data_IF_501138016269
#
_entry.id   IF_501138016269
#
_cell.length_a   1.000
_cell.length_b   1.000
_cell.length_c   1.000
_cell.angle_alpha   90.00
_cell.angle_beta   90.00
_cell.angle_gamma   90.00
#
_symmetry.space_group_name_H-M   'P 1'
#
loop_
_entity.id
_entity.type
_entity.pdbx_description
1 polymer ?
#
# COMPACT_ATOMS: atom_id res chain seq x y z
N UNK A 1 -20.21 -18.74 3.54
CA UNK A 1 -19.07 -17.54 3.79
C UNK A 1 -17.40 -18.11 4.41
N UNK A 2 -16.06 -17.66 3.05
CA UNK A 2 -15.20 -17.78 4.51
C UNK A 2 -14.60 -16.39 4.25
N UNK A 3 -14.66 -15.97 5.63
CA UNK A 3 -14.23 -14.27 5.99
C UNK A 3 -12.83 -14.63 5.93
N UNK A 4 -12.21 -13.28 4.99
CA UNK A 4 -10.59 -13.39 4.73
C UNK A 4 -10.20 -12.29 5.46
N UNK A 5 -9.57 -11.86 6.57
CA UNK A 5 -9.13 -10.70 7.32
C UNK A 5 -8.04 -10.04 6.61
N UNK A 6 -7.91 -9.02 6.17
CA UNK A 6 -6.92 -7.75 5.52
C UNK A 6 -6.91 -6.27 6.16
N UNK A 7 -5.99 -5.61 4.86
CA UNK A 7 -5.54 -4.29 5.55
C UNK A 7 -6.21 -3.55 4.17
N UNK A 8 -6.66 -2.49 4.60
CA UNK A 8 -7.32 -1.09 3.76
C UNK A 8 -6.29 -0.89 3.31
N UNK A 9 -6.29 -0.48 2.09
CA UNK A 9 -5.19 -0.15 1.17
C UNK A 9 -5.11 1.45 0.77
N UNK A 10 -5.86 2.19 1.63
CA UNK A 10 -6.31 3.51 0.96
C UNK A 10 -5.21 4.89 1.64
N UNK A 11 -4.77 4.57 3.43
CA UNK A 11 -4.22 5.87 3.90
C UNK A 11 -3.29 4.66 4.56
N UNK A 12 -2.66 5.64 5.47
CA UNK A 12 -1.64 5.18 6.85
C UNK A 12 -2.61 4.90 7.92
N UNK A 13 -3.47 5.06 8.13
CA UNK A 13 -4.56 4.32 9.19
C UNK A 13 -4.02 2.72 9.47
N UNK A 14 -4.09 1.83 7.75
CA UNK A 14 -4.42 0.87 8.54
C UNK A 14 -5.48 0.09 8.84
N UNK A 15 -6.39 0.27 8.41
CA UNK A 15 -7.67 -0.24 8.75
C UNK A 15 -7.84 -1.72 8.49
N UNK A 16 -8.09 -2.25 9.69
CA UNK A 16 -8.48 -3.93 9.41
C UNK A 16 -9.81 -4.01 8.28
N UNK A 17 -9.70 -5.19 7.72
CA UNK A 17 -10.89 -4.94 7.18
C UNK A 17 -11.16 -6.85 6.97
N UNK A 18 -12.49 -6.79 7.25
CA UNK A 18 -13.06 -8.49 6.91
C UNK A 18 -13.64 -8.53 5.46
N UNK A 19 -12.95 -9.25 4.39
CA UNK A 19 -13.70 -9.52 3.33
C UNK A 19 -14.49 -11.01 3.23
N UNK A 20 -15.69 -10.77 2.99
CA UNK A 20 -16.62 -12.28 2.84
C UNK A 20 -16.96 -12.20 0.94
N UNK A 21 -16.74 -13.22 0.32
CA UNK A 21 -16.82 -13.98 -1.05
C UNK A 21 -17.36 -15.05 -0.94
N UNK A 22 -19.00 -14.98 -1.25
CA UNK A 22 -19.62 -15.98 -1.66
C UNK A 22 -18.98 -17.24 -2.74
N UNK A 23 -18.48 -18.29 -1.94
CA UNK A 23 -17.81 -19.60 -2.88
C UNK A 23 -18.60 -20.38 -3.69
N UNK A 24 -19.54 -19.85 -3.70
CA UNK A 24 -20.64 -20.53 -4.68
C UNK A 24 -21.17 -19.31 -6.01
N UNK A 25 -20.43 -18.56 -6.17
CA UNK A 25 -20.66 -17.54 -6.90
C UNK A 25 -19.22 -17.43 -8.03
N UNK A 26 -19.65 -18.00 -9.08
CA UNK A 26 -18.93 -18.16 -9.99
C UNK A 26 -17.89 -16.62 -10.05
N UNK A 27 -17.01 -16.74 -9.49
CA UNK A 27 -16.04 -14.89 -9.63
C UNK A 27 -15.60 -15.02 -11.12
N UNK A 28 -15.94 -15.42 -12.22
CA UNK A 28 -15.53 -15.54 -13.54
C UNK A 28 -16.92 -14.57 -14.22
N UNK A 29 -17.79 -15.10 -13.81
CA UNK A 29 -19.57 -13.93 -14.27
C UNK A 29 -20.25 -13.57 -13.20
N UNK A 30 -20.09 -13.85 -11.93
CA UNK A 30 -20.81 -13.28 -10.62
C UNK A 30 -20.93 -11.65 -10.85
N UNK A 31 -21.66 -10.50 -10.91
CA UNK A 31 -21.44 -9.60 -10.66
C UNK A 31 -21.50 -9.38 -8.89
N UNK A 32 -21.38 -10.01 -8.50
CA UNK A 32 -21.31 -10.02 -6.59
C UNK A 32 -20.73 -9.51 -6.69
N UNK A 33 -20.55 -8.55 -5.59
CA UNK A 33 -19.96 -7.56 -4.82
C UNK A 33 -19.22 -7.97 -3.35
N UNK A 34 -18.14 -8.36 -3.46
CA UNK A 34 -17.72 -8.63 -2.11
C UNK A 34 -17.78 -7.75 -1.07
N UNK A 35 -18.24 -8.24 -0.12
CA UNK A 35 -18.91 -8.00 1.16
C UNK A 35 -17.70 -7.42 2.25
N UNK A 36 -17.41 -5.69 2.20
CA UNK A 36 -16.18 -5.74 2.58
C UNK A 36 -16.77 -5.37 4.41
N UNK A 37 -16.00 -5.14 5.61
CA UNK A 37 -16.92 -4.78 6.70
C UNK A 37 -15.29 -4.34 7.60
N UNK A 38 -16.00 -3.74 8.64
CA UNK A 38 -14.47 -3.28 9.33
C UNK A 38 -14.17 -4.57 10.25
N UNK A 39 -13.25 -4.84 10.55
CA UNK A 39 -12.38 -5.91 11.35
C UNK A 39 -12.69 -5.11 12.90
N UNK A 40 -13.33 -5.62 13.69
CA UNK A 40 -13.77 -5.61 15.07
C UNK A 40 -12.71 -5.37 15.67
N UNK A 41 -11.60 -6.32 16.31
CA UNK A 41 -10.91 -6.67 16.66
C UNK A 41 -9.32 -6.02 16.55
N UNK A 42 -9.38 -5.40 14.90
CA UNK A 42 -8.14 -4.63 14.60
C UNK A 42 -8.01 -3.58 15.28
N UNK A 43 -6.69 -3.64 16.19
CA UNK A 43 -6.27 -2.40 16.75
C UNK A 43 -6.24 -0.72 16.01
N UNK A 44 -5.76 -0.60 14.76
CA UNK A 44 -6.02 0.37 13.99
C UNK A 44 -7.41 1.07 14.16
N UNK A 45 -8.41 0.18 14.07
CA UNK A 45 -9.79 0.80 13.45
C UNK A 45 -11.10 0.40 14.48
N UNK A 46 -10.87 -0.45 15.22
CA UNK A 46 -12.04 -1.05 16.12
C UNK A 46 -13.30 -0.96 15.29
N UNK A 47 -13.80 -1.74 13.90
CA UNK A 47 -15.10 -1.82 13.18
C UNK A 47 -15.30 -0.40 12.59
N UNK A 48 -14.09 0.56 12.95
CA UNK A 48 -14.67 1.56 12.03
C UNK A 48 -14.21 1.49 10.44
N UNK A 49 -14.81 2.24 9.55
CA UNK A 49 -14.68 2.44 8.35
C UNK A 49 -14.75 3.75 8.12
N UNK A 50 -13.78 4.19 7.50
CA UNK A 50 -14.81 5.77 6.36
C UNK A 50 -14.91 5.04 4.85
N UNK A 51 -15.56 6.41 4.39
CA UNK A 51 -16.62 6.17 2.95
C UNK A 51 -15.19 4.97 1.68
N UNK A 52 -14.04 5.44 2.00
CA UNK A 52 -13.70 4.78 0.88
C UNK A 52 -13.22 3.36 1.34
N UNK A 53 -12.79 2.87 2.70
CA UNK A 53 -13.00 1.51 3.15
C UNK A 53 -14.27 0.87 3.03
N UNK A 54 -15.24 1.30 3.28
CA UNK A 54 -16.57 1.01 3.43
C UNK A 54 -16.95 0.57 1.41
N UNK A 55 -16.40 1.26 0.58
CA UNK A 55 -16.94 1.07 -0.42
C UNK A 55 -15.49 0.46 -1.37
N UNK A 56 -14.54 -0.38 -0.54
CA UNK A 56 -13.43 -0.84 -1.09
C UNK A 56 -13.85 -2.48 -2.12
N UNK A 57 -14.63 -2.63 -1.83
CA UNK A 57 -15.45 -3.92 -2.55
C UNK A 57 -15.86 -3.69 -3.78
N UNK A 58 -16.51 -2.59 -4.09
CA UNK A 58 -16.90 -1.50 -5.47
C UNK A 58 -15.53 -1.82 -6.56
N UNK A 59 -14.48 -1.54 -5.55
CA UNK A 59 -13.48 -1.35 -7.11
C UNK A 59 -13.04 -2.50 -7.27
N UNK A 60 -13.44 -3.75 -6.74
CA UNK A 60 -13.30 -5.02 -7.73
C UNK A 60 -14.31 -5.67 -8.87
N UNK A 61 -15.54 -4.54 -8.46
CA UNK A 61 -16.54 -4.58 -9.83
C UNK A 61 -16.45 -3.99 -10.99
N UNK A 62 -15.39 -2.86 -10.65
CA UNK A 62 -14.43 -2.07 -12.13
C UNK A 62 -13.42 -2.66 -12.76
N UNK A 63 -13.17 -3.76 -12.28
CA UNK A 63 -12.03 -4.44 -12.85
C UNK A 63 -12.64 -4.89 -13.97
N UNK A 64 -13.58 -5.11 -14.26
CA UNK A 64 -14.45 -6.01 -15.33
C UNK A 64 -14.39 -5.16 -16.63
N UNK A 65 -14.77 -4.13 -16.27
CA UNK A 65 -15.13 -2.87 -17.27
C UNK A 65 -14.19 -2.40 -17.77
N UNK A 66 -12.80 -2.51 -17.39
CA UNK A 66 -12.01 -1.49 -17.14
C UNK A 66 -10.42 -1.52 -17.89
N UNK A 67 -10.02 -0.60 -18.22
CA UNK A 67 -9.03 -0.61 -19.25
C UNK A 67 -7.66 -0.88 -18.75
N UNK A 68 -7.71 -2.19 -17.84
CA UNK A 68 -6.53 -2.62 -17.30
C UNK A 68 -6.44 -3.82 -18.21
N UNK A 69 -4.67 -3.84 -17.86
CA UNK A 69 -3.62 -5.12 -18.55
C UNK A 69 -4.04 -6.04 -17.61
N UNK A 70 -4.52 -6.75 -18.45
CA UNK A 70 -4.60 -8.40 -17.47
C UNK A 70 -4.10 -9.32 -18.38
N UNK A 71 -2.71 -9.04 -19.00
CA UNK A 71 -2.09 -10.16 -19.32
C UNK A 71 -0.69 -9.25 -20.26
N UNK A 72 0.54 -9.85 -20.21
CA UNK A 72 1.72 -8.97 -20.39
C UNK A 72 1.59 -9.18 -22.13
N UNK A 73 2.29 -8.38 -22.91
CA UNK A 73 2.00 -8.44 -24.22
C UNK A 73 3.70 -7.77 -24.98
N UNK A 74 3.80 -8.49 -25.87
CA UNK A 74 5.67 -8.11 -26.15
C UNK A 74 5.56 -7.37 -27.60
N UNK A 75 6.19 -6.09 -27.99
CA UNK A 75 5.92 -5.29 -29.21
C UNK A 75 4.63 -5.53 -29.86
N UNK A 76 3.17 -5.46 -28.82
CA UNK A 76 1.74 -5.03 -28.86
C UNK A 76 0.79 -6.79 -29.17
N UNK A 77 1.54 -7.84 -29.13
CA UNK A 77 1.49 -9.20 -28.70
C UNK A 77 1.09 -9.92 -27.65
N UNK A 78 -0.30 -10.34 -27.49
CA UNK A 78 0.06 -10.97 -26.01
C UNK A 78 0.61 -11.85 -25.96
N UNK A 79 1.20 -12.38 -24.93
CA UNK A 79 2.46 -13.54 -24.62
C UNK A 79 1.82 -14.37 -23.17
N UNK A 80 2.83 -15.11 -22.85
CA UNK A 80 1.98 -15.97 -21.74
C UNK A 80 3.01 -15.37 -20.36
N UNK A 81 2.91 -15.31 -19.12
CA UNK A 81 3.88 -14.85 -18.11
C UNK A 81 4.97 -15.61 -18.43
N UNK A 82 5.54 -16.62 -18.75
CA UNK A 82 6.70 -17.70 -19.11
C UNK A 82 7.10 -16.60 -19.94
N UNK A 83 6.59 -16.37 -21.41
CA UNK A 83 7.35 -15.73 -22.29
C UNK A 83 7.48 -14.54 -22.43
N UNK A 84 6.87 -13.85 -21.07
CA UNK A 84 7.16 -12.22 -21.08
C UNK A 84 8.52 -12.91 -20.17
N UNK A 85 8.71 -13.06 -18.94
CA UNK A 85 9.83 -13.16 -18.01
C UNK A 85 11.07 -13.63 -18.01
N UNK A 86 10.91 -14.78 -19.70
CA UNK A 86 12.34 -15.33 -20.34
C UNK A 86 12.92 -14.02 -21.24
N UNK A 87 11.79 -13.37 -21.48
CA UNK A 87 12.57 -11.89 -22.31
C UNK A 87 13.08 -10.84 -21.67
N UNK A 88 12.38 -10.84 -20.74
CA UNK A 88 12.94 -9.91 -19.92
C UNK A 88 14.24 -10.10 -19.09
N UNK A 89 14.33 -11.83 -18.87
CA UNK A 89 15.52 -11.68 -18.53
C UNK A 89 16.62 -12.17 -19.27
N UNK A 90 16.39 -12.30 -20.84
CA UNK A 90 17.18 -12.17 -21.85
C UNK A 90 17.66 -11.23 -22.17
N UNK A 91 17.10 -9.89 -22.36
CA UNK A 91 17.37 -8.55 -22.46
C UNK A 91 18.28 -7.55 -21.02
N UNK A 92 17.51 -8.30 -20.18
CA UNK A 92 18.76 -7.83 -18.78
C UNK A 92 20.16 -8.43 -18.84
N UNK A 93 20.12 -9.59 -19.15
CA UNK A 93 21.47 -10.68 -19.63
C UNK A 93 22.36 -9.76 -20.42
N UNK A 94 21.50 -9.59 -21.48
CA UNK A 94 22.73 -9.23 -22.77
C UNK A 94 22.74 -7.40 -22.39
N UNK A 95 21.66 -6.89 -21.57
CA UNK A 95 22.61 -5.55 -21.29
C UNK A 95 23.83 -5.71 -20.05
N UNK A 96 23.87 -6.72 -19.34
CA UNK A 96 25.04 -6.95 -18.40
C UNK A 96 26.24 -7.47 -18.84
N UNK A 97 26.03 -8.43 -20.17
CA UNK A 97 27.10 -8.84 -21.17
C UNK A 97 27.70 -7.63 -21.83
N UNK A 98 27.06 -6.72 -22.08
CA UNK A 98 27.22 -5.75 -23.25
C UNK A 98 27.87 -4.33 -22.49
N UNK A 99 27.17 -4.06 -21.41
CA UNK A 99 27.77 -2.55 -20.98
C UNK A 99 27.86 -2.92 -19.39
N UNK A 100 28.03 -4.22 -19.00
CA UNK A 100 27.84 -4.26 -17.43
C UNK A 100 27.03 -4.24 -16.68
N UNK A 101 27.52 -5.05 -15.31
CA UNK A 101 25.77 -4.62 -14.42
C UNK A 101 25.45 -3.62 -13.66
N UNK A 102 26.22 -2.56 -13.99
CA UNK A 102 25.95 -1.36 -13.61
C UNK A 102 24.75 -0.56 -14.63
N UNK A 103 24.60 -1.26 -15.74
CA UNK A 103 23.51 -1.05 -17.13
C UNK A 103 21.85 -1.07 -16.51
N UNK A 104 22.04 -1.92 -15.32
CA UNK A 104 20.93 -2.33 -15.18
C UNK A 104 20.11 -1.32 -13.12
N UNK A 105 19.21 -0.85 -13.71
CA UNK A 105 18.69 -0.16 -13.11
C UNK A 105 16.58 -0.50 -12.18
N UNK A 106 16.42 -0.57 -11.23
CA UNK A 106 15.29 -1.28 -10.27
C UNK A 106 14.66 0.40 -9.87
N UNK A 107 13.48 0.88 -10.37
CA UNK A 107 12.84 2.18 -10.11
C UNK A 107 11.23 1.68 -9.63
N UNK A 108 11.27 1.85 -7.97
CA UNK A 108 10.09 0.76 -8.06
C UNK A 108 9.18 1.78 -7.19
N UNK A 109 8.08 1.44 -7.18
CA UNK A 109 6.67 2.03 -6.68
C UNK A 109 7.05 1.90 -5.09
N UNK A 110 6.51 3.50 -4.68
CA UNK A 110 6.72 3.26 -2.85
C UNK A 110 5.36 3.04 -2.52
N UNK A 111 4.65 2.18 -2.86
CA UNK A 111 2.90 1.51 -2.62
C UNK A 111 3.56 -0.23 -2.91
N UNK A 112 4.54 -0.70 -2.39
CA UNK A 112 4.59 -2.20 -2.70
C UNK A 112 4.32 -2.97 -1.74
N UNK A 113 4.14 -3.74 -1.37
CA UNK A 113 4.16 -5.03 -0.62
C UNK A 113 5.71 -5.17 0.24
N UNK A 114 5.60 -5.65 0.95
CA UNK A 114 7.13 -5.42 1.75
C UNK A 114 7.95 -6.73 1.33
N UNK A 115 7.08 -7.73 1.04
CA UNK A 115 7.80 -8.84 0.20
C UNK A 115 8.35 -8.49 -1.18
N UNK A 116 7.45 -7.68 -2.06
CA UNK A 116 7.78 -6.80 -3.35
C UNK A 116 9.18 -6.02 -3.15
N UNK A 117 9.49 -5.35 -2.25
CA UNK A 117 10.66 -4.71 -2.24
C UNK A 117 12.09 -5.95 -1.60
N UNK A 118 11.41 -6.87 -0.88
CA UNK A 118 12.66 -7.82 -0.47
C UNK A 118 12.95 -8.71 -2.01
N UNK A 119 12.11 -8.92 -2.49
CA UNK A 119 12.42 -9.89 -3.72
C UNK A 119 12.90 -8.87 -4.89
N UNK A 120 12.74 -7.67 -5.29
CA UNK A 120 13.57 -6.49 -5.67
C UNK A 120 14.89 -6.68 -5.17
N UNK A 121 14.96 -6.36 -4.14
CA UNK A 121 16.42 -5.91 -3.52
C UNK A 121 17.00 -6.96 -3.31
N UNK A 122 16.69 -8.45 -3.46
CA UNK A 122 17.19 -9.68 -3.58
C UNK A 122 17.89 -9.51 -4.89
N UNK A 123 17.07 -9.60 -6.35
CA UNK A 123 17.49 -9.93 -7.55
C UNK A 123 18.41 -8.80 -7.71
N UNK A 124 18.37 -7.29 -7.11
CA UNK A 124 19.46 -6.46 -7.97
C UNK A 124 20.48 -6.39 -7.36
N UNK A 125 20.38 -6.39 -5.94
CA UNK A 125 21.91 -6.68 -5.06
C UNK A 125 22.22 -7.99 -5.07
N UNK A 126 21.28 -8.84 -4.92
CA UNK A 126 22.25 -10.23 -4.52
C UNK A 126 22.44 -10.98 -6.08
N UNK A 127 21.80 -11.12 -6.86
CA UNK A 127 22.00 -11.89 -8.33
C UNK A 127 22.39 -11.08 -9.34
N UNK A 128 22.37 -9.42 -9.45
CA UNK A 128 22.94 -8.95 -10.76
C UNK A 128 24.03 -7.87 -10.07
N UNK A 129 24.10 -7.95 -8.86
CA UNK A 129 24.99 -7.18 -8.35
C UNK A 129 25.14 -5.79 -8.39
N UNK A 130 24.61 -5.00 -8.12
CA UNK A 130 24.32 -3.16 -8.55
C UNK A 130 23.74 -3.19 -7.64
N UNK A 131 23.75 -1.58 -6.98
CA UNK A 131 23.21 -0.89 -5.70
C UNK A 131 22.32 0.16 -6.30
N UNK A 132 21.67 -0.33 -7.98
CA UNK A 132 20.63 0.75 -8.65
C UNK A 132 19.73 0.62 -8.63
N UNK A 133 19.18 0.96 -7.56
CA UNK A 133 17.76 0.95 -6.62
C UNK A 133 17.59 1.74 -5.83
N UNK A 134 16.19 2.41 -6.36
CA UNK A 134 15.54 3.62 -5.88
C UNK A 134 13.70 3.25 -5.66
N UNK A 135 13.30 4.35 -5.24
CA UNK A 135 11.56 4.43 -5.12
C UNK A 135 11.02 5.97 -5.24
N UNK A 136 10.18 6.28 -5.23
CA UNK A 136 9.75 7.34 -5.74
C UNK A 136 9.33 8.25 -3.90
N UNK A 137 9.15 7.43 -3.23
CA UNK A 137 8.98 7.51 -1.92
C UNK A 137 10.65 8.42 -0.97
N UNK A 138 11.14 8.45 -2.16
CA UNK A 138 12.61 9.38 -1.39
C UNK A 138 12.90 10.28 -2.22
N UNK A 139 11.56 11.14 -3.16
CA UNK A 139 11.79 12.22 -3.47
C UNK A 139 10.31 12.74 -2.53
N UNK A 140 9.11 12.30 -2.27
CA UNK A 140 7.81 12.56 -2.04
C UNK A 140 8.12 12.55 -0.20
N UNK A 141 8.92 11.77 0.65
CA UNK A 141 8.92 11.92 1.55
C UNK A 141 10.30 13.16 1.95
N UNK A 142 11.54 13.20 1.30
CA UNK A 142 12.32 13.42 1.51
C UNK A 142 12.77 14.90 2.78
N UNK A 143 12.06 15.75 3.32
CA UNK A 143 12.12 16.63 3.83
C UNK A 143 11.44 15.69 5.61
N UNK A 144 10.43 15.25 5.60
CA UNK A 144 9.98 14.58 6.46
C UNK A 144 11.20 13.51 7.03
N UNK A 145 11.37 12.58 6.42
CA UNK A 145 12.68 11.49 6.50
C UNK A 145 13.95 12.38 7.27
N UNK A 146 14.26 13.33 6.45
CA UNK A 146 15.28 14.31 7.16
C UNK A 146 14.43 15.29 8.72
N UNK A 147 13.60 15.38 8.43
CA UNK A 147 12.72 16.07 9.78
C UNK A 147 13.36 14.74 11.04
N UNK A 148 12.42 13.49 10.57
CA UNK A 148 12.58 12.68 11.87
C UNK A 148 13.76 12.25 12.02
N UNK A 149 14.99 12.05 11.06
CA UNK A 149 16.36 11.82 11.42
C UNK A 149 16.86 13.26 12.11
N UNK A 150 16.66 14.23 12.16
CA UNK A 150 17.08 15.19 13.43
C UNK A 150 16.48 15.36 14.43
N UNK A 151 15.25 15.35 14.64
CA UNK A 151 14.44 15.08 15.63
C UNK A 151 14.79 14.04 16.58
N UNK A 152 14.73 12.70 16.08
CA UNK A 152 14.36 11.72 16.74
C UNK A 152 15.66 10.65 16.20
N UNK A 153 16.48 10.88 15.97
CA UNK A 153 17.92 10.18 15.11
C UNK A 153 17.32 8.96 14.59
N UNK A 154 16.14 8.82 13.88
CA UNK A 154 15.83 7.64 12.97
C UNK A 154 14.76 8.20 12.39
N UNK A 155 14.68 7.26 10.88
CA UNK A 155 13.36 7.57 10.24
C UNK A 155 12.02 6.81 10.97
N UNK A 156 11.40 7.24 11.38
CA UNK A 156 10.38 6.23 12.46
C UNK A 156 9.73 7.03 12.62
N UNK A 157 7.99 6.58 12.50
CA UNK A 157 6.70 6.96 13.68
C UNK A 157 7.30 6.83 15.20
N UNK A 158 7.73 7.48 15.90
CA UNK A 158 7.89 7.21 17.58
C UNK A 158 7.05 7.00 18.28
N UNK A 159 5.67 7.34 18.22
CA UNK A 159 4.36 6.88 18.56
C UNK A 159 3.25 5.72 18.47
N UNK A 160 2.04 5.30 19.12
CA UNK A 160 1.54 4.49 18.74
C UNK A 160 0.00 4.67 18.88
N UNK A 161 -0.67 4.36 18.46
CA UNK A 161 -2.33 4.91 18.15
C UNK A 161 -2.70 4.97 19.66
N UNK A 162 -2.36 4.61 20.32
CA UNK A 162 -2.85 4.82 21.92
C UNK A 162 -2.21 6.18 22.61
N UNK A 163 -1.27 6.46 22.28
CA UNK A 163 -0.60 7.60 22.45
C UNK A 163 -1.39 8.83 22.52
N UNK A 164 -2.21 8.69 21.66
CA UNK A 164 -3.58 9.93 21.03
C UNK A 164 -4.90 9.74 22.08
N UNK A 165 -4.89 8.95 23.35
CA UNK A 165 -5.83 8.58 23.89
C UNK A 165 -5.53 9.13 25.19
N UNK A 166 -3.69 9.39 25.35
CA UNK A 166 -3.21 9.30 26.63
C UNK A 166 -2.68 10.97 26.97
N UNK A 167 -3.00 11.13 25.21
CA UNK A 167 -2.38 13.08 25.21
C UNK A 167 -3.57 13.75 26.21
N UNK A 168 -2.78 15.29 26.52
CA UNK A 168 -3.68 15.87 27.27
C UNK A 168 -3.67 16.87 26.24
N UNK A 169 -2.52 17.20 25.30
CA UNK A 169 -3.06 18.28 24.14
C UNK A 169 -2.51 17.52 22.86
N UNK A 170 -3.14 17.80 21.84
CA UNK A 170 -3.16 16.93 20.21
C UNK A 170 -2.97 18.23 19.56
N UNK A 171 -1.73 18.71 18.48
CA UNK A 171 -1.83 20.17 18.25
C UNK A 171 -1.51 19.48 16.50
N UNK A 172 -2.23 19.88 15.39
CA UNK A 172 -2.51 19.36 14.13
C UNK A 172 -1.95 20.86 13.89
N UNK A 173 -0.26 20.30 12.73
CA UNK A 173 -0.08 21.65 12.05
C UNK A 173 0.16 21.06 10.31
N UNK A 174 -0.73 21.88 9.74
CA UNK A 174 -1.10 21.66 8.26
C UNK A 174 -1.37 20.70 7.83
N UNK A 175 -2.52 20.02 8.34
CA UNK A 175 -2.77 18.64 8.86
C UNK A 175 -4.66 18.76 8.36
N UNK A 176 -5.08 18.22 7.72
CA UNK A 176 -6.27 18.12 7.10
C UNK A 176 -6.73 16.50 7.59
N UNK A 177 -6.55 16.26 8.78
CA UNK A 177 -6.35 14.62 9.35
C UNK A 177 -7.90 13.95 9.25
N UNK A 178 -8.90 14.70 9.64
CA UNK A 178 -10.35 14.70 9.38
C UNK A 178 -10.59 13.88 7.57
N UNK A 179 -9.74 14.30 7.04
CA UNK A 179 -10.21 14.09 5.28
C UNK A 179 -8.96 13.09 5.20
N UNK A 180 -7.87 13.08 5.57
CA UNK A 180 -6.70 12.58 4.81
C UNK A 180 -6.41 10.86 6.15
N UNK A 181 -7.16 10.96 7.57
CA UNK A 181 -7.26 9.41 8.22
C UNK A 181 -8.05 9.35 8.76
N UNK A 182 -9.66 9.76 8.33
CA UNK A 182 -10.56 10.07 8.91
C UNK A 182 -10.79 8.70 10.42
N UNK A 183 -10.61 7.55 9.87
CA UNK A 183 -10.33 6.50 11.11
C UNK A 183 -10.03 6.94 12.36
N UNK A 184 -8.42 7.59 12.06
CA UNK A 184 -7.42 7.58 13.27
C UNK A 184 -8.22 9.32 14.01
N UNK A 185 -8.18 10.07 13.14
CA UNK A 185 -8.99 11.52 13.23
C UNK A 185 -10.22 11.28 14.58
N UNK A 186 -11.16 10.52 14.17
CA UNK A 186 -12.21 10.35 15.19
C UNK A 186 -12.10 9.32 16.32
N UNK A 187 -10.69 8.97 16.05
CA UNK A 187 -10.18 8.54 17.40
C UNK A 187 -9.87 9.52 18.50
N UNK A 188 -8.74 10.62 17.92
CA UNK A 188 -8.97 11.52 18.17
C UNK A 188 -10.17 12.43 18.94
N UNK A 189 -10.52 12.30 18.12
CA UNK A 189 -11.92 13.37 18.50
C UNK A 189 -12.48 12.46 20.29
N UNK A 190 -12.70 11.06 20.26
CA UNK A 190 -13.41 10.24 21.22
C UNK A 190 -12.60 10.48 22.69
N UNK A 191 -11.19 10.64 22.61
CA UNK A 191 -10.59 11.07 23.74
C UNK A 191 -9.81 12.18 24.08
N UNK A 192 -9.98 13.15 23.52
CA UNK A 192 -10.37 15.00 23.84
C UNK A 192 -11.72 14.85 24.05
N UNK A 193 -11.38 15.81 25.07
CA UNK A 193 -12.52 16.77 25.81
C UNK A 193 -12.83 17.68 24.94
N UNK A 194 -14.29 17.93 25.11
CA UNK A 194 -15.05 18.50 23.61
C UNK A 194 -14.17 20.02 23.58
N UNK A 195 -13.82 20.65 22.83
CA UNK A 195 -13.49 22.16 22.74
C UNK A 195 -14.44 23.49 23.26
N UNK A 196 -14.12 23.85 23.73
CA UNK A 196 -15.12 25.11 24.12
C UNK A 196 -15.93 25.88 22.94
N UNK A 197 -15.18 25.44 22.43
CA UNK A 197 -16.04 26.17 20.45
C UNK A 197 -16.66 25.50 19.49
N UNK A 198 -16.97 23.85 20.04
CA UNK A 198 -17.86 22.44 19.49
C UNK A 198 -19.11 22.82 20.13
#
# INVERSE_FOLDING_TARGET
>A
MSEILSTCPYCGVGCGVAVSIDKDADTATSNQKPLVLASKVHPANFGRLCSKGSALGETLLSVKESNRITAPSIDGETVTWSDATDSIAQKITESIETHGKESVAFYLSGQLLTEDYYVANKLIKGFIGTANVDTNSRLCMASAVVGYKRAFGSDTVPCSYEDLEYADLIVLIGSNAAWTHPVLYQRCLLYTSPSPRD
#
